data_IF_528168651001
#
_entry.id   IF_528168651001
#
_cell.length_a   1.000
_cell.length_b   1.000
_cell.length_c   1.000
_cell.angle_alpha   90.00
_cell.angle_beta   90.00
_cell.angle_gamma   90.00
#
_symmetry.space_group_name_H-M   'P 1'
#
loop_
_entity.id
_entity.type
_entity.pdbx_description
1 polymer ?
#
# COMPACT_ATOMS: atom_id res chain seq x y z
N UNK A 1 12.36 5.25 7.84
CA UNK A 1 12.35 4.23 7.95
C UNK A 1 11.55 3.68 6.90
N UNK A 2 11.54 2.87 5.72
CA UNK A 2 10.96 2.13 4.81
C UNK A 2 11.21 0.59 4.82
N UNK A 3 11.02 0.12 6.30
CA UNK A 3 11.00 -1.13 6.32
C UNK A 3 9.91 -1.74 7.32
N UNK A 4 8.80 -1.33 6.61
CA UNK A 4 7.59 -1.90 7.56
C UNK A 4 6.58 -2.99 6.68
N UNK A 5 6.43 -3.75 7.15
CA UNK A 5 5.88 -5.27 6.73
C UNK A 5 4.59 -4.87 7.19
N UNK A 6 3.48 -5.01 6.60
CA UNK A 6 2.03 -5.20 7.12
C UNK A 6 1.65 -6.40 7.77
N UNK A 7 1.14 -6.56 8.53
CA UNK A 7 0.81 -7.87 9.21
C UNK A 7 -0.11 -8.40 8.25
N UNK A 8 -0.53 -10.60 8.30
CA UNK A 8 -0.99 -11.03 7.31
C UNK A 8 -2.26 -10.62 7.49
N UNK A 9 -2.86 -10.26 8.34
CA UNK A 9 -4.54 -9.72 8.62
C UNK A 9 -5.07 -8.64 7.78
N UNK A 10 -3.93 -7.62 7.85
CA UNK A 10 -4.18 -6.51 7.37
C UNK A 10 -3.73 -6.30 5.71
N UNK A 11 -3.26 -7.39 5.74
CA UNK A 11 -2.08 -7.30 3.62
C UNK A 11 -3.48 -8.25 3.02
N UNK A 12 -4.50 -9.03 3.92
CA UNK A 12 -5.55 -9.73 2.99
C UNK A 12 -6.22 -8.74 2.20
N UNK A 13 -6.97 -7.43 3.56
CA UNK A 13 -7.61 -6.55 2.82
C UNK A 13 -6.72 -5.32 1.91
N UNK A 14 -5.90 -4.95 2.63
CA UNK A 14 -4.47 -4.31 1.62
C UNK A 14 -4.31 -4.94 -0.08
N UNK A 15 -4.11 -6.74 -0.14
CA UNK A 15 -4.42 -6.70 -1.50
C UNK A 15 -5.42 -6.72 -2.39
N UNK A 16 -6.44 -6.66 -1.71
CA UNK A 16 -7.77 -6.16 -2.56
C UNK A 16 -7.76 -4.72 -2.89
N UNK A 17 -7.64 -4.05 -1.83
CA UNK A 17 -7.38 -2.65 -2.62
C UNK A 17 -6.65 -2.05 -3.56
N UNK A 18 -5.55 -2.66 -2.97
CA UNK A 18 -4.34 -2.74 -4.43
C UNK A 18 -4.47 -2.97 -5.44
N UNK A 19 -5.43 -4.22 -5.65
CA UNK A 19 -5.47 -4.64 -6.96
C UNK A 19 -7.11 -3.59 -7.53
N UNK A 20 -7.98 -3.37 -6.66
CA UNK A 20 -8.59 -2.41 -6.99
C UNK A 20 -8.38 -1.07 -7.65
N UNK A 21 -7.06 -0.82 -7.08
CA UNK A 21 -6.50 0.57 -6.88
C UNK A 21 -5.73 0.82 -8.39
N UNK A 22 -4.74 -0.33 -8.56
CA UNK A 22 -4.30 -0.29 -9.57
C UNK A 22 -4.82 -1.90 -10.76
N UNK A 23 -5.54 -1.93 -11.55
CA UNK A 23 -6.12 -2.85 -12.34
C UNK A 23 -4.97 -3.63 -13.38
N UNK A 24 -4.15 -3.21 -13.33
CA UNK A 24 -2.83 -3.84 -14.10
C UNK A 24 -1.96 -4.69 -13.26
N UNK A 25 -2.29 -4.75 -11.71
CA UNK A 25 -1.54 -5.35 -10.98
C UNK A 25 -2.30 -6.67 -10.84
N UNK A 26 -1.82 -8.19 -11.05
CA UNK A 26 -2.04 -9.46 -10.71
C UNK A 26 -2.54 -9.38 -8.71
N UNK A 27 -3.17 -10.71 -8.48
CA UNK A 27 -3.39 -10.80 -7.40
C UNK A 27 -2.32 -11.78 -6.93
N UNK A 28 -1.47 -12.37 -7.78
CA UNK A 28 -0.38 -13.31 -7.75
C UNK A 28 0.99 -12.42 -7.52
N UNK A 29 0.97 -11.13 -8.52
CA UNK A 29 2.29 -10.64 -8.22
C UNK A 29 2.02 -9.80 -7.12
N UNK A 30 0.65 -9.15 -6.32
CA UNK A 30 0.92 -8.27 -5.21
C UNK A 30 0.85 -9.61 -4.02
N UNK A 31 0.97 -10.01 -4.43
CA UNK A 31 0.78 -11.78 -3.44
C UNK A 31 2.15 -12.13 -2.86
N UNK A 32 2.70 -12.07 -4.21
CA UNK A 32 4.37 -12.29 -3.91
C UNK A 32 5.25 -11.48 -3.25
N UNK A 33 4.48 -10.01 -3.05
CA UNK A 33 5.70 -9.09 -1.51
C UNK A 33 5.11 -9.13 -0.58
N UNK A 34 4.33 -10.39 -0.55
CA UNK A 34 4.31 -10.94 1.36
C UNK A 34 3.93 -9.42 2.03
N UNK A 35 3.10 -8.15 1.37
CA UNK A 35 2.82 -7.19 2.37
C UNK A 35 4.25 -6.54 2.91
N UNK A 36 5.01 -7.10 1.71
CA UNK A 36 6.45 -5.72 2.03
C UNK A 36 6.60 -4.18 1.11
N UNK A 37 6.20 -3.08 2.16
CA UNK A 37 5.79 -1.88 1.30
C UNK A 37 6.84 -1.55 0.16
N UNK A 38 8.17 -1.81 0.86
CA UNK A 38 9.27 -1.55 -0.74
C UNK A 38 9.12 -2.17 -1.62
N UNK A 39 8.02 -3.46 -1.45
CA UNK A 39 8.03 -4.88 -2.87
C UNK A 39 7.12 -4.00 -4.01
N UNK A 40 5.97 -4.18 -2.87
CA UNK A 40 4.75 -3.04 -3.27
C UNK A 40 4.71 -2.00 -4.12
N UNK A 41 5.76 -1.26 -3.82
CA UNK A 41 6.19 0.29 -4.52
C UNK A 41 6.99 -0.43 -5.71
N UNK A 42 7.72 -0.92 -5.60
CA UNK A 42 8.79 -1.72 -6.44
C UNK A 42 7.80 -2.38 -8.00
N UNK A 43 6.66 -2.98 -7.31
CA UNK A 43 6.08 -3.36 -8.14
C UNK A 43 5.26 -2.85 -9.08
N UNK A 44 4.30 -2.00 -8.50
CA UNK A 44 3.23 -0.92 -8.95
C UNK A 44 3.76 0.27 -9.64
N UNK A 45 5.50 0.15 -9.25
CA UNK A 45 5.73 1.28 -10.39
C UNK A 45 6.22 0.52 -11.33
N UNK A 46 6.98 -0.39 -11.00
CA UNK A 46 7.34 -0.84 -12.84
C UNK A 46 5.90 -1.58 -13.34
N UNK A 47 4.81 -1.71 -12.94
CA UNK A 47 4.07 -2.37 -13.96
C UNK A 47 3.19 -0.60 -14.31
N UNK A 48 2.80 -0.01 -13.55
CA UNK A 48 1.83 0.81 -13.91
C UNK A 48 2.60 2.11 -14.73
N UNK A 49 3.97 1.88 -15.03
CA UNK A 49 4.83 2.89 -15.57
C UNK A 49 4.63 4.64 -14.50
N UNK A 50 4.09 4.41 -13.69
CA UNK A 50 3.82 5.54 -12.99
C UNK A 50 5.03 6.46 -12.23
N UNK A 51 4.87 7.57 -12.25
CA UNK A 51 5.78 8.40 -11.38
C UNK A 51 5.94 8.06 -9.88
N UNK A 52 7.33 7.50 -9.06
CA UNK A 52 7.43 7.60 -8.02
C UNK A 52 6.70 7.91 -7.23
N UNK A 53 6.54 9.04 -7.18
CA UNK A 53 5.41 9.89 -6.41
C UNK A 53 3.93 9.84 -6.63
N UNK A 54 3.44 9.57 -7.68
CA UNK A 54 2.04 9.27 -7.88
C UNK A 54 1.80 8.02 -7.13
N UNK A 55 3.08 6.73 -7.12
CA UNK A 55 2.54 5.36 -6.78
C UNK A 55 2.69 5.48 -4.65
N UNK A 56 3.81 6.70 -4.91
CA UNK A 56 3.67 6.78 -3.06
C UNK A 56 2.55 7.18 -2.55
N UNK A 57 2.12 8.55 -3.02
CA UNK A 57 1.27 9.22 -2.87
C UNK A 57 -0.47 7.75 -2.51
N UNK A 58 -0.43 7.14 -3.55
CA UNK A 58 -1.61 6.30 -3.74
C UNK A 58 -0.86 5.14 -2.50
N UNK A 59 0.02 4.85 -2.61
CA UNK A 59 0.32 3.47 -1.23
C UNK A 59 0.17 4.28 -0.20
N UNK A 60 0.98 5.28 0.53
CA UNK A 60 0.78 6.07 1.28
C UNK A 60 -0.79 5.87 2.15
N UNK A 61 -1.51 6.65 0.94
CA UNK A 61 -3.36 6.76 1.31
C UNK A 61 -3.44 5.68 1.84
N UNK A 62 -3.71 4.41 1.05
CA UNK A 62 -4.08 3.16 1.42
C UNK A 62 -3.75 2.49 2.52
N UNK A 63 -2.31 2.56 2.99
CA UNK A 63 -1.43 2.14 4.09
C UNK A 63 -1.59 2.88 5.50
N UNK A 64 -1.99 4.28 5.14
CA UNK A 64 -2.09 5.00 5.91
C UNK A 64 -3.48 4.80 6.56
N UNK A 65 -4.69 3.56 6.04
CA UNK A 65 -5.80 3.29 6.76
C UNK A 65 -5.24 2.22 7.80
N UNK A 66 -4.19 1.06 7.19
CA UNK A 66 -3.91 0.13 7.75
C UNK A 66 -2.52 0.53 9.11
N UNK A 67 -1.83 1.26 8.71
CA UNK A 67 -0.48 1.84 9.78
C UNK A 67 -1.33 2.97 10.84
N UNK A 68 -1.98 3.55 10.65
CA UNK A 68 -2.64 4.31 11.61
C UNK A 68 -3.78 4.31 12.37
N UNK A 69 -4.01 2.95 12.87
CA UNK A 69 -5.48 3.59 14.22
C UNK A 69 -5.52 5.21 13.69
N UNK A 70 -7.09 5.65 13.49
CA UNK A 70 -7.28 7.40 13.04
C UNK A 70 -6.83 7.45 14.65
N UNK A 71 -5.91 8.41 14.54
CA UNK A 71 -5.02 9.32 15.61
C UNK A 71 -6.41 10.38 15.72
N UNK A 72 -7.26 10.43 16.42
CA UNK A 72 -8.25 10.98 16.67
C UNK A 72 -7.36 12.55 16.74
N UNK A 73 -7.30 13.30 15.50
CA UNK A 73 -6.73 15.00 15.60
C UNK A 73 -7.93 15.28 16.74
N UNK A 74 -7.29 15.61 17.93
CA UNK A 74 -7.77 16.25 18.74
C UNK A 74 -7.51 18.13 18.06
N UNK A 75 -8.35 18.33 17.91
CA UNK A 75 -8.43 19.61 17.62
C UNK A 75 -8.59 20.32 18.86
N UNK A 76 -7.29 20.87 19.83
CA UNK A 76 -7.39 21.97 20.20
C UNK A 76 -7.29 23.18 19.74
N UNK A 77 -8.20 23.72 19.90
CA UNK A 77 -8.82 25.44 19.53
C UNK A 77 -7.64 26.24 20.10
#
# INVERSE_FOLDING_TARGET
>A
MMNKQISKENWKSLKAELRAAWDELSMEEIESTHGSIKAIFGLVQQKCELHEEEVKSKLMTLLKKYEYPPTRFQKIS
#
